data_IF_227578947710
#
_entry.id   IF_227578947710
#
_cell.length_a   1.000
_cell.length_b   1.000
_cell.length_c   1.000
_cell.angle_alpha   90.00
_cell.angle_beta   90.00
_cell.angle_gamma   90.00
#
_symmetry.space_group_name_H-M   'P 1'
#
loop_
_entity.id
_entity.type
_entity.pdbx_description
1 polymer ?
#
# COMPACT_ATOMS: atom_id res chain seq x y z
N UNK A 1 -70.05 0.97 34.53
CA UNK A 1 -69.06 -0.17 33.82
C UNK A 1 -68.32 0.74 32.69
N UNK A 2 -67.02 0.48 33.28
CA UNK A 2 -66.08 1.41 31.99
C UNK A 2 -65.31 0.28 31.12
N UNK A 3 -65.54 0.02 30.17
CA UNK A 3 -64.22 -0.99 29.32
C UNK A 3 -63.51 -0.69 29.17
N UNK A 4 -61.99 -0.44 29.22
CA UNK A 4 -60.78 0.02 28.70
C UNK A 4 -60.48 -1.02 27.31
N UNK A 5 -61.09 -0.78 26.58
CA UNK A 5 -60.14 -1.31 25.27
C UNK A 5 -58.56 -0.78 24.81
N UNK A 6 -57.29 -1.92 25.72
CA UNK A 6 -56.11 -1.58 25.95
C UNK A 6 -55.31 -2.10 24.34
N UNK A 7 -55.24 -0.92 23.39
CA UNK A 7 -54.88 -1.40 22.21
C UNK A 7 -53.27 -1.72 22.02
N UNK A 8 -53.24 -2.86 22.18
CA UNK A 8 -51.54 -3.69 22.14
C UNK A 8 -51.09 -3.32 20.76
N UNK A 9 -50.25 -2.47 20.29
CA UNK A 9 -49.10 -2.18 18.80
C UNK A 9 -48.57 -2.94 19.57
N UNK A 10 -48.58 -4.22 18.49
CA UNK A 10 -47.11 -4.98 18.26
C UNK A 10 -46.22 -4.57 17.13
N UNK A 11 -45.18 -3.98 17.95
CA UNK A 11 -43.52 -3.13 16.58
C UNK A 11 -43.17 -4.28 16.30
N UNK A 12 -43.57 -5.24 14.97
CA UNK A 12 -42.77 -5.68 14.23
C UNK A 12 -41.60 -5.43 13.67
N UNK A 13 -40.28 -5.38 14.02
CA UNK A 13 -38.78 -5.15 14.01
C UNK A 13 -38.49 -6.06 12.74
N UNK A 14 -38.89 -5.53 11.67
CA UNK A 14 -38.54 -6.46 10.24
C UNK A 14 -36.75 -6.02 10.08
N UNK A 15 -36.21 -6.95 11.26
CA UNK A 15 -34.30 -7.05 10.38
C UNK A 15 -34.32 -7.45 9.29
N UNK A 16 -34.41 -6.38 8.25
CA UNK A 16 -33.71 -6.30 7.16
C UNK A 16 -32.13 -7.10 7.14
N UNK A 17 -32.09 -8.34 7.13
CA UNK A 17 -30.68 -8.84 6.60
C UNK A 17 -30.13 -8.19 5.24
N UNK A 18 -29.68 -7.05 5.50
CA UNK A 18 -28.64 -6.60 4.00
C UNK A 18 -27.79 -7.21 4.28
N UNK A 19 -28.05 -8.56 3.06
CA UNK A 19 -26.96 -9.27 2.54
C UNK A 19 -25.89 -8.21 2.27
N UNK A 20 -25.09 -8.01 2.77
CA UNK A 20 -23.64 -7.03 2.00
C UNK A 20 -23.27 -8.49 1.01
N UNK A 21 -23.19 -7.57 -0.28
CA UNK A 21 -22.51 -8.38 -1.55
C UNK A 21 -21.57 -9.01 -0.99
N UNK A 22 -20.96 -9.77 -1.16
CA UNK A 22 -19.35 -10.13 -1.21
C UNK A 22 -18.26 -9.52 -1.61
N UNK A 23 -17.39 -8.77 -1.03
CA UNK A 23 -16.28 -7.81 -1.50
C UNK A 23 -15.00 -8.56 -1.80
N UNK A 24 -14.88 -9.11 -2.81
CA UNK A 24 -13.22 -9.42 -2.94
C UNK A 24 -12.21 -9.15 -2.57
N UNK A 25 -12.20 -7.10 -2.99
CA UNK A 25 -11.21 -6.52 -2.41
C UNK A 25 -10.95 -6.94 -0.84
N UNK A 26 -12.43 -6.76 -0.02
CA UNK A 26 -12.16 -7.26 1.44
C UNK A 26 -11.98 -8.43 2.09
N UNK A 27 -12.61 -9.38 1.47
CA UNK A 27 -12.34 -10.48 1.72
C UNK A 27 -11.19 -11.48 1.46
N UNK A 28 -10.15 -11.09 0.54
CA UNK A 28 -8.84 -11.28 0.28
C UNK A 28 -7.87 -10.52 0.63
N UNK A 29 -7.85 -9.15 1.36
CA UNK A 29 -7.09 -8.41 1.64
C UNK A 29 -5.61 -9.10 2.92
N UNK A 30 -4.66 -9.01 2.61
CA UNK A 30 -3.53 -9.25 3.60
C UNK A 30 -3.20 -8.12 4.04
N UNK A 31 -3.15 -7.54 5.21
CA UNK A 31 -1.96 -6.42 5.84
C UNK A 31 -0.81 -6.11 5.47
N UNK A 32 0.05 -5.45 5.16
CA UNK A 32 1.61 -5.07 5.28
C UNK A 32 1.68 -5.13 6.70
N UNK A 33 3.41 -5.58 7.04
CA UNK A 33 3.74 -5.49 8.14
C UNK A 33 3.47 -4.56 8.54
N UNK A 34 3.11 -4.17 10.14
CA UNK A 34 2.96 -2.82 11.05
C UNK A 34 4.05 -2.38 10.86
N UNK A 35 4.28 -1.04 10.55
CA UNK A 35 5.55 -0.26 10.88
C UNK A 35 4.89 0.53 12.01
N UNK A 36 5.82 1.51 12.39
CA UNK A 36 5.60 2.54 13.69
C UNK A 36 5.62 3.53 12.98
N UNK A 37 5.22 3.89 11.93
CA UNK A 37 4.93 5.25 11.08
C UNK A 37 3.49 5.76 11.42
N UNK A 38 3.59 7.32 11.41
CA UNK A 38 2.25 7.53 11.30
C UNK A 38 2.00 8.16 10.28
N UNK A 39 0.11 7.81 10.25
CA UNK A 39 -0.48 8.01 9.09
C UNK A 39 -0.89 9.71 8.96
N UNK A 40 -1.40 10.30 8.00
CA UNK A 40 -1.97 11.35 7.62
C UNK A 40 -3.42 10.88 7.75
N UNK A 41 -4.50 11.35 8.64
CA UNK A 41 -6.31 11.14 8.34
C UNK A 41 -6.57 11.61 6.96
N UNK A 42 -7.14 10.98 6.13
CA UNK A 42 -7.24 10.66 5.12
C UNK A 42 -8.39 12.17 5.18
N UNK A 43 -8.35 13.59 4.59
CA UNK A 43 -9.42 14.74 4.37
C UNK A 43 -10.49 14.54 3.37
N UNK A 44 -9.99 13.87 2.39
CA UNK A 44 -11.09 13.94 0.90
C UNK A 44 -11.06 11.99 0.85
N UNK A 45 -12.05 11.09 -0.33
CA UNK A 45 -12.20 9.79 -0.20
C UNK A 45 -11.08 9.34 -1.20
N UNK A 46 -10.78 8.17 -0.67
CA UNK A 46 -9.53 7.14 -1.29
C UNK A 46 -10.19 7.33 -2.94
N UNK A 47 -8.82 7.97 -3.83
CA UNK A 47 -8.79 7.82 -5.13
C UNK A 47 -8.02 6.77 -6.13
N UNK A 48 -8.95 5.74 -6.70
CA UNK A 48 -8.25 4.52 -7.50
C UNK A 48 -7.42 5.25 -8.53
N UNK A 49 -6.49 4.66 -9.17
CA UNK A 49 -5.47 4.57 -10.33
C UNK A 49 -5.23 3.09 -10.72
N UNK A 50 -4.77 3.38 -11.82
CA UNK A 50 -4.78 1.99 -12.48
C UNK A 50 -3.36 1.81 -12.45
N UNK A 51 -2.64 0.78 -12.14
CA UNK A 51 -1.71 0.75 -11.96
C UNK A 51 -0.57 -0.27 -13.60
N UNK A 52 0.65 -0.19 -13.87
CA UNK A 52 1.09 -0.61 -15.04
C UNK A 52 2.28 -1.45 -14.58
N UNK A 53 2.78 -1.20 -13.47
CA UNK A 53 4.27 -1.84 -13.25
C UNK A 53 4.42 -1.96 -11.71
N UNK A 54 3.88 -2.99 -10.85
CA UNK A 54 3.78 -3.19 -9.68
C UNK A 54 5.04 -2.83 -8.52
N UNK A 55 6.47 -2.67 -9.45
CA UNK A 55 8.10 -2.63 -8.68
C UNK A 55 8.13 -0.98 -8.64
N UNK A 56 7.75 -0.73 -9.95
CA UNK A 56 8.01 0.38 -10.18
C UNK A 56 6.74 2.24 -9.75
N UNK A 57 5.69 1.75 -9.53
CA UNK A 57 4.74 2.07 -8.94
C UNK A 57 4.93 1.87 -7.32
N UNK A 58 4.78 1.00 -6.99
CA UNK A 58 5.62 0.87 -5.29
C UNK A 58 6.84 2.04 -4.95
N UNK A 59 7.70 1.42 -5.82
CA UNK A 59 9.03 2.47 -5.59
C UNK A 59 8.88 4.21 -5.72
N UNK A 60 7.67 4.53 -6.21
CA UNK A 60 7.09 5.80 -7.19
C UNK A 60 5.52 6.07 -5.37
N UNK A 61 5.59 5.34 -5.21
CA UNK A 61 4.84 5.90 -3.93
C UNK A 61 5.11 5.99 -3.17
N UNK A 62 6.08 5.61 -2.46
CA UNK A 62 7.18 5.02 -1.43
C UNK A 62 8.16 6.85 -1.70
N UNK A 63 8.50 7.01 -2.78
CA UNK A 63 9.03 8.03 -3.24
C UNK A 63 7.98 9.90 -2.56
N UNK A 64 6.80 9.54 -3.19
CA UNK A 64 5.68 10.47 -2.66
C UNK A 64 5.48 10.42 -1.69
N UNK A 65 6.36 9.70 -0.53
CA UNK A 65 5.39 9.60 0.77
C UNK A 65 4.24 8.92 0.98
N UNK A 66 4.24 7.52 0.69
CA UNK A 66 2.84 6.78 0.61
C UNK A 66 3.75 5.35 1.48
N UNK A 67 2.85 4.92 2.25
CA UNK A 67 2.90 3.63 2.76
C UNK A 67 2.18 2.75 2.35
N UNK A 68 2.83 1.29 2.03
CA UNK A 68 1.41 0.59 1.79
C UNK A 68 1.21 -0.03 3.37
N UNK A 69 -0.15 0.13 3.39
CA UNK A 69 -1.14 -0.44 4.12
C UNK A 69 -1.18 -1.92 4.15
N UNK A 70 -1.47 -2.21 2.52
CA UNK A 70 -2.03 -4.14 2.56
C UNK A 70 -1.86 -4.10 0.94
N UNK A 71 -2.58 -5.44 0.66
CA UNK A 71 -3.08 -5.85 -0.59
C UNK A 71 -4.01 -6.53 -0.51
N UNK A 72 -4.63 -6.31 -1.80
CA UNK A 72 -6.04 -7.76 -1.94
C UNK A 72 -5.14 -8.15 -3.37
N UNK A 73 -5.39 -9.53 -3.60
CA UNK A 73 -5.07 -10.82 -4.91
C UNK A 73 -6.11 -11.43 -4.96
N UNK A 74 -6.77 -11.87 -6.04
CA UNK A 74 -7.86 -12.61 -6.28
C UNK A 74 -8.26 -13.05 -7.69
N UNK A 75 -8.73 -13.86 -8.17
CA UNK A 75 -9.19 -14.24 -9.24
C UNK A 75 -10.50 -13.93 -9.40
N UNK A 76 -11.70 -13.21 -10.41
CA UNK A 76 -12.92 -13.31 -10.33
C UNK A 76 -13.12 -12.70 -12.32
N UNK A 77 -14.35 -13.07 -12.48
CA UNK A 77 -14.98 -12.79 -13.51
C UNK A 77 -14.82 -11.13 -13.86
N UNK A 78 -15.73 -10.68 -14.48
CA UNK A 78 -15.63 -8.57 -14.49
C UNK A 78 -15.92 -8.04 -13.30
N UNK A 79 -14.84 -7.63 -12.44
CA UNK A 79 -15.26 -7.17 -10.57
C UNK A 79 -15.10 -5.32 -11.28
N UNK A 80 -15.70 -4.38 -11.01
CA UNK A 80 -15.61 -3.30 -10.93
C UNK A 80 -14.56 -2.99 -9.72
N UNK A 81 -13.78 -1.98 -10.78
CA UNK A 81 -12.66 -1.12 -9.37
C UNK A 81 -13.55 -0.35 -7.98
N UNK A 82 -14.27 0.22 -8.76
CA UNK A 82 -15.01 0.94 -7.21
C UNK A 82 -15.51 0.01 -6.27
N UNK A 83 -15.76 -1.44 -6.20
CA UNK A 83 -15.59 -2.10 -5.13
C UNK A 83 -14.13 -2.32 -4.15
N UNK A 84 -13.23 -1.70 -4.71
CA UNK A 84 -12.09 -1.62 -4.09
C UNK A 84 -12.07 -0.63 -2.61
N UNK A 85 -12.97 0.40 -3.06
CA UNK A 85 -13.24 1.93 -2.27
C UNK A 85 -14.12 1.62 -0.72
N UNK A 86 -15.16 0.57 -0.30
CA UNK A 86 -14.72 0.34 1.19
C UNK A 86 -13.82 -0.44 1.84
N UNK A 87 -13.10 -0.78 1.44
CA UNK A 87 -12.24 -1.71 1.62
C UNK A 87 -10.82 -0.37 2.03
N UNK A 88 -10.45 0.42 0.67
CA UNK A 88 -9.71 1.65 1.13
C UNK A 88 -9.96 2.94 2.19
N UNK A 89 -11.66 3.03 2.53
CA UNK A 89 -12.00 3.61 3.52
C UNK A 89 -11.87 3.21 4.76
N UNK A 90 -12.29 1.86 4.48
CA UNK A 90 -12.34 1.35 5.88
C UNK A 90 -10.55 1.36 6.75
N UNK A 91 -9.61 1.14 5.76
CA UNK A 91 -7.98 1.38 6.18
C UNK A 91 -7.78 2.55 6.32
N UNK A 92 -8.48 3.31 6.06
CA UNK A 92 -7.98 5.07 5.60
C UNK A 92 -7.02 5.30 4.77
N UNK A 93 -7.31 4.37 3.82
CA UNK A 93 -6.17 4.78 2.69
C UNK A 93 -6.53 5.76 2.01
N UNK A 94 -5.23 7.14 1.01
CA UNK A 94 -5.85 7.68 0.39
C UNK A 94 -5.62 7.11 -0.81
N UNK A 95 -5.10 6.39 -1.00
CA UNK A 95 -4.96 5.65 -2.58
C UNK A 95 -4.86 4.31 -2.88
N UNK A 96 -5.68 4.20 -3.89
CA UNK A 96 -5.41 2.50 -4.34
C UNK A 96 -5.05 2.58 -5.82
N UNK A 97 -3.90 2.02 -5.82
CA UNK A 97 -3.29 1.23 -7.39
C UNK A 97 -3.92 -0.22 -7.19
N UNK A 98 -4.49 -0.51 -8.79
CA UNK A 98 -5.43 -1.53 -8.98
C UNK A 98 -4.65 -1.91 -10.26
N UNK A 99 -4.68 -3.04 -10.61
CA UNK A 99 -3.68 -4.57 -11.45
C UNK A 99 -4.80 -5.01 -11.95
N UNK A 100 -5.29 -5.31 -13.29
CA UNK A 100 -6.34 -6.65 -13.47
C UNK A 100 -5.11 -6.92 -14.92
N UNK A 101 -5.24 -8.31 -14.85
CA UNK A 101 -5.02 -9.34 -16.28
C UNK A 101 -6.03 -10.00 -16.58
N UNK A 102 -5.78 -10.44 -17.34
CA UNK A 102 -6.68 -11.45 -18.59
C UNK A 102 -6.19 -13.05 -17.66
N UNK A 103 -6.53 -13.99 -16.68
CA UNK A 103 -6.16 -14.98 -16.69
C UNK A 103 -6.16 -15.47 -17.75
N UNK A 104 -5.12 -16.26 -18.92
CA UNK A 104 -4.68 -16.81 -19.69
C UNK A 104 -4.99 -18.01 -19.99
N UNK A 105 -6.01 -19.10 -18.71
CA UNK A 105 -5.61 -20.10 -18.33
C UNK A 105 -7.38 -20.52 -18.56
N UNK A 106 -7.91 -20.35 -19.95
CA UNK A 106 -9.19 -21.05 -19.95
C UNK A 106 -8.65 -22.72 -20.26
N UNK A 107 -8.95 -23.84 -19.62
CA UNK A 107 -8.31 -25.42 -19.89
C UNK A 107 -8.33 -25.66 -21.25
N UNK A 108 -7.27 -25.86 -22.18
CA UNK A 108 -7.72 -26.09 -23.71
C UNK A 108 -8.82 -27.41 -23.73
N UNK A 109 -9.55 -28.59 -22.72
CA UNK A 109 -10.60 -28.89 -22.75
C UNK A 109 -11.53 -28.09 -23.07
N UNK A 110 -11.77 -26.55 -22.01
CA UNK A 110 -13.01 -26.05 -22.27
C UNK A 110 -13.05 -24.99 -23.31
N UNK A 111 -11.87 -24.75 -24.02
CA UNK A 111 -11.64 -23.96 -25.63
C UNK A 111 -12.40 -25.30 -26.17
N UNK A 112 -11.89 -26.05 -26.29
CA UNK A 112 -12.34 -26.98 -27.13
C UNK A 112 -13.69 -27.93 -27.03
N UNK A 113 -14.57 -27.54 -26.25
CA UNK A 113 -15.73 -28.08 -25.91
C UNK A 113 -16.70 -26.74 -26.57
N UNK A 114 -16.40 -25.44 -25.83
CA UNK A 114 -16.26 -23.81 -26.49
C UNK A 114 -16.67 -23.78 -28.11
N UNK A 115 -15.48 -24.35 -28.65
CA UNK A 115 -15.45 -24.73 -30.15
C UNK A 115 -16.19 -25.85 -30.80
N UNK A 116 -16.76 -26.77 -30.23
CA UNK A 116 -17.81 -27.39 -30.65
C UNK A 116 -19.01 -26.85 -30.64
N UNK A 117 -19.36 -26.56 -29.06
CA UNK A 117 -20.82 -26.13 -29.21
C UNK A 117 -20.79 -24.73 -30.04
N UNK A 118 -19.96 -24.04 -30.74
CA UNK A 118 -20.31 -22.59 -31.21
C UNK A 118 -20.16 -23.42 -32.82
N UNK A 119 -19.47 -24.33 -33.43
CA UNK A 119 -19.53 -25.23 -34.41
C UNK A 119 -21.23 -26.05 -34.42
N UNK A 120 -21.95 -26.21 -33.45
CA UNK A 120 -22.88 -26.52 -32.94
C UNK A 120 -24.11 -25.65 -33.06
N UNK A 121 -24.07 -24.33 -33.20
CA UNK A 121 -24.92 -23.39 -33.53
C UNK A 121 -25.37 -23.10 -31.78
N UNK A 122 -24.98 -23.61 -31.02
CA UNK A 122 -25.50 -23.37 -29.59
C UNK A 122 -24.89 -21.96 -29.24
N UNK A 123 -25.49 -20.62 -28.64
CA UNK A 123 -25.06 -19.95 -28.21
C UNK A 123 -24.00 -20.04 -26.64
N UNK A 124 -22.93 -20.09 -27.20
CA UNK A 124 -21.88 -20.23 -26.41
C UNK A 124 -21.40 -18.79 -25.87
N UNK A 125 -21.68 -18.62 -24.41
CA UNK A 125 -21.60 -17.40 -23.61
C UNK A 125 -20.08 -17.03 -23.74
N UNK A 126 -19.23 -17.12 -25.03
CA UNK A 126 -17.99 -17.03 -25.60
C UNK A 126 -17.24 -15.29 -24.84
N UNK A 127 -18.10 -14.68 -24.20
CA UNK A 127 -18.05 -12.97 -23.65
C UNK A 127 -18.12 -12.93 -22.44
N UNK A 128 -18.58 -14.25 -21.41
CA UNK A 128 -18.97 -13.81 -19.98
C UNK A 128 -18.05 -14.63 -19.07
N UNK A 129 -17.07 -15.73 -19.70
CA UNK A 129 -16.09 -16.46 -18.77
C UNK A 129 -14.73 -15.76 -18.92
N UNK A 130 -14.40 -14.65 -19.22
CA UNK A 130 -13.12 -14.26 -18.63
C UNK A 130 -12.47 -13.78 -17.58
N UNK A 131 -11.98 -14.57 -17.07
CA UNK A 131 -11.37 -15.14 -15.86
C UNK A 131 -9.95 -13.76 -16.10
N UNK A 132 -10.50 -12.63 -14.57
CA UNK A 132 -8.73 -11.80 -14.65
C UNK A 132 -8.49 -12.36 -13.32
N UNK A 133 -7.23 -11.36 -12.86
CA UNK A 133 -6.33 -11.79 -12.14
C UNK A 133 -6.49 -10.52 -11.47
N UNK A 134 -7.00 -9.99 -10.41
CA UNK A 134 -6.78 -8.34 -9.96
C UNK A 134 -5.56 -8.49 -8.98
N UNK A 135 -5.13 -7.38 -8.43
CA UNK A 135 -4.48 -6.93 -7.57
C UNK A 135 -4.54 -5.84 -6.99
N UNK A 136 -4.82 -5.43 -6.02
CA UNK A 136 -5.11 -3.82 -5.60
C UNK A 136 -4.09 -3.84 -4.37
N UNK A 137 -3.66 -2.82 -4.08
CA UNK A 137 -2.24 -2.22 -3.17
C UNK A 137 -3.26 -1.07 -2.90
N UNK A 138 -3.11 -0.63 -1.24
CA UNK A 138 -3.99 0.07 -0.11
C UNK A 138 -2.47 1.07 -0.13
N UNK A 139 -2.40 2.16 0.12
CA UNK A 139 -1.23 3.47 0.17
C UNK A 139 -2.25 4.44 1.07
N UNK A 140 -1.72 4.87 2.38
CA UNK A 140 -1.73 5.99 2.88
C UNK A 140 -0.80 6.95 2.89
N UNK A 141 -1.23 8.07 3.32
CA UNK A 141 -0.01 9.30 3.13
C UNK A 141 0.74 9.37 4.79
N UNK A 142 1.68 9.44 4.62
CA UNK A 142 2.75 9.34 5.78
C UNK A 142 2.85 10.79 6.21
N UNK A 143 2.98 10.96 7.65
CA UNK A 143 3.14 12.11 8.09
C UNK A 143 4.54 12.56 7.81
N UNK A 144 4.85 14.14 8.08
CA UNK A 144 6.19 14.90 7.56
C UNK A 144 7.33 13.71 8.38
N UNK A 145 8.05 13.13 7.10
CA UNK A 145 9.26 11.86 7.83
C UNK A 145 9.96 12.98 8.21
N UNK A 146 10.73 12.47 9.68
CA UNK A 146 11.72 12.94 10.61
C UNK A 146 12.88 13.06 9.93
N UNK A 147 13.61 12.38 8.59
CA UNK A 147 14.89 12.57 7.65
C UNK A 147 14.48 11.83 6.47
N UNK A 148 13.05 10.63 6.19
CA UNK A 148 12.62 10.81 4.85
C UNK A 148 13.01 9.39 4.06
N UNK A 149 13.56 8.95 4.60
CA UNK A 149 15.01 7.56 3.79
C UNK A 149 14.19 6.37 4.49
N UNK A 150 13.82 5.21 2.81
CA UNK A 150 14.07 4.07 3.95
C UNK A 150 15.53 2.78 3.73
N UNK A 151 15.61 2.51 4.57
CA UNK A 151 17.11 2.28 4.22
C UNK A 151 17.21 0.67 4.36
N UNK A 152 17.99 -0.06 4.39
CA UNK A 152 18.58 -1.46 4.35
C UNK A 152 20.20 -1.67 4.75
N UNK A 153 20.22 -2.60 5.86
CA UNK A 153 21.51 -2.88 5.88
C UNK A 153 22.22 -3.28 5.24
N UNK A 154 23.37 -3.10 4.51
CA UNK A 154 24.18 -3.88 3.58
C UNK A 154 24.70 -5.21 3.84
N UNK A 155 24.68 -5.81 2.45
CA UNK A 155 25.26 -7.38 3.15
C UNK A 155 26.57 -7.16 3.34
N UNK A 156 27.27 -8.28 4.09
CA UNK A 156 28.19 -8.54 4.54
C UNK A 156 29.78 -7.61 3.84
N UNK A 157 29.74 -8.25 2.63
CA UNK A 157 30.42 -7.88 1.99
C UNK A 157 30.70 -6.99 0.83
N UNK A 158 29.37 -5.91 0.87
CA UNK A 158 29.27 -4.53 0.54
C UNK A 158 29.47 -3.40 1.83
N UNK A 159 30.41 -2.92 1.50
CA UNK A 159 30.72 -1.63 2.39
C UNK A 159 30.78 -1.66 3.77
N UNK A 160 31.51 -1.87 4.83
CA UNK A 160 31.43 -1.60 5.93
C UNK A 160 30.21 -1.25 6.75
N UNK A 161 30.51 -0.11 7.82
CA UNK A 161 28.91 0.05 9.24
C UNK A 161 28.76 1.20 8.05
N UNK A 162 26.89 0.70 8.24
CA UNK A 162 26.28 2.33 7.81
C UNK A 162 25.13 1.00 7.35
N UNK A 163 23.85 2.22 6.74
CA UNK A 163 22.72 1.84 6.26
C UNK A 163 22.34 2.33 4.95
N UNK A 164 22.79 1.57 3.93
CA UNK A 164 22.13 2.14 2.47
C UNK A 164 20.67 2.72 2.27
N UNK A 165 20.94 3.42 1.86
CA UNK A 165 19.83 4.34 1.49
C UNK A 165 19.29 3.68 -0.05
N UNK A 166 18.00 2.85 0.46
CA UNK A 166 16.99 2.39 -1.04
C UNK A 166 15.82 3.69 -1.82
N UNK A 167 15.27 4.58 -0.44
CA UNK A 167 14.50 5.19 -1.11
C UNK A 167 14.94 6.59 -0.48
N UNK A 168 14.64 7.93 -1.29
CA UNK A 168 14.45 9.29 -0.79
C UNK A 168 12.97 9.77 -0.99
N UNK A 169 12.83 10.38 -0.07
CA UNK A 169 11.19 10.92 -0.05
C UNK A 169 11.18 11.96 -0.58
N UNK A 170 10.17 12.40 -1.69
CA UNK A 170 10.40 13.93 -2.03
C UNK A 170 9.81 15.07 -0.80
N UNK A 171 10.01 16.13 -0.87
CA UNK A 171 9.88 16.92 0.16
C UNK A 171 10.56 16.90 1.66
N UNK A 172 11.57 16.04 1.61
CA UNK A 172 12.08 15.46 2.93
C UNK A 172 13.09 15.91 3.70
N UNK A 173 13.82 16.39 4.60
CA UNK A 173 14.99 16.77 5.02
C UNK A 173 16.35 16.19 4.39
N UNK A 174 16.27 14.60 3.98
CA UNK A 174 17.03 14.13 3.12
C UNK A 174 17.70 14.94 1.95
N UNK A 175 16.03 14.57 0.96
CA UNK A 175 16.11 15.22 -0.24
C UNK A 175 16.65 16.60 -0.16
N UNK A 176 16.21 17.57 0.81
CA UNK A 176 16.87 19.00 0.83
C UNK A 176 18.24 19.16 0.79
N UNK A 177 19.18 18.47 1.21
CA UNK A 177 20.37 17.98 1.28
C UNK A 177 20.92 17.30 0.72
N UNK A 178 20.09 16.55 -0.89
CA UNK A 178 20.86 15.97 -1.50
C UNK A 178 21.18 14.36 -1.39
N UNK A 179 20.78 14.06 -0.48
CA UNK A 179 20.85 12.44 -0.37
C UNK A 179 20.14 11.55 -1.18
N UNK A 180 20.86 10.67 -1.87
CA UNK A 180 20.00 9.46 -2.85
C UNK A 180 20.17 8.25 -2.86
N UNK A 181 19.67 7.49 -3.74
CA UNK A 181 19.52 6.48 -3.08
C UNK A 181 20.94 5.57 -3.80
N UNK A 182 21.92 4.62 -2.73
CA UNK A 182 22.88 4.32 -2.55
C UNK A 182 23.92 4.75 -1.87
N UNK A 183 23.46 5.32 -1.30
CA UNK A 183 24.40 6.42 -0.59
C UNK A 183 24.17 5.37 1.19
N UNK A 184 25.58 5.29 1.96
CA UNK A 184 25.69 4.74 2.78
C UNK A 184 25.58 5.57 4.38
N UNK A 185 24.83 5.60 4.98
CA UNK A 185 24.57 6.72 6.06
C UNK A 185 25.41 6.12 7.41
N UNK A 186 26.56 7.06 7.69
CA UNK A 186 27.40 6.37 8.81
C UNK A 186 26.88 6.95 10.28
N UNK A 187 26.55 8.45 10.24
CA UNK A 187 26.34 8.22 11.48
C UNK A 187 25.09 9.90 11.45
N UNK A 188 24.43 10.39 12.19
CA UNK A 188 23.77 11.14 12.95
C UNK A 188 24.20 11.83 14.35
N UNK A 189 24.54 12.92 14.28
CA UNK A 189 25.07 14.05 14.95
C UNK A 189 25.88 12.95 15.69
N UNK A 190 26.13 12.62 17.02
CA UNK A 190 27.28 12.06 17.39
C UNK A 190 27.01 10.47 18.06
N UNK A 191 25.76 9.86 16.73
CA UNK A 191 25.62 8.74 16.94
C UNK A 191 25.28 7.94 15.87
N UNK A 192 26.67 6.85 15.63
CA UNK A 192 26.71 6.04 14.61
C UNK A 192 25.48 5.34 14.50
N UNK A 193 25.80 4.98 13.15
CA UNK A 193 24.55 4.03 12.44
C UNK A 193 24.49 2.60 11.56
N UNK A 194 24.45 1.53 12.85
CA UNK A 194 24.47 -0.01 12.50
C UNK A 194 23.65 -0.37 12.55
N UNK A 195 22.48 -0.47 12.34
CA UNK A 195 21.54 -0.64 12.13
C UNK A 195 19.72 0.20 12.27
N UNK A 196 18.84 0.15 11.65
CA UNK A 196 17.65 0.31 11.93
C UNK A 196 17.22 1.06 13.10
N UNK A 197 17.41 0.11 14.21
CA UNK A 197 17.10 0.63 15.75
C UNK A 197 17.84 1.87 15.80
N UNK A 198 19.49 1.92 15.62
CA UNK A 198 20.28 3.08 16.38
C UNK A 198 19.68 4.45 15.21
N UNK A 199 19.13 4.20 13.97
CA UNK A 199 18.63 5.42 13.16
C UNK A 199 17.40 5.56 13.51
N UNK A 200 16.30 4.95 13.95
CA UNK A 200 14.81 5.43 15.19
C UNK A 200 15.28 6.31 16.29
N UNK A 201 16.68 5.77 16.48
CA UNK A 201 16.95 6.09 18.52
C UNK A 201 17.44 7.58 17.69
N UNK A 202 18.15 8.03 16.90
CA UNK A 202 18.88 8.85 16.19
C UNK A 202 17.84 10.26 16.22
N UNK A 203 16.85 9.38 15.16
CA UNK A 203 15.49 10.50 14.14
C UNK A 203 14.90 10.95 16.13
N UNK A 204 14.70 10.08 17.08
CA UNK A 204 14.06 10.46 17.97
C UNK A 204 14.78 11.19 18.72
N UNK A 205 15.97 11.33 19.18
CA UNK A 205 17.47 12.19 20.18
C UNK A 205 16.96 13.72 19.50
N UNK A 206 17.20 13.41 17.96
CA UNK A 206 17.71 14.74 17.01
C UNK A 206 16.23 15.64 16.49
N UNK A 207 15.08 14.57 16.98
CA UNK A 207 13.93 15.43 16.46
C UNK A 207 13.42 17.27 16.51
N UNK A 208 13.53 17.97 15.34
CA UNK A 208 13.23 19.31 15.57
C UNK A 208 14.72 19.77 15.13
N UNK A 209 15.87 19.49 15.34
CA UNK A 209 17.25 19.69 15.99
C UNK A 209 18.19 19.64 14.65
N UNK A 210 19.09 20.56 13.94
CA UNK A 210 19.90 20.85 13.15
C UNK A 210 21.22 19.99 13.72
N UNK A 211 21.32 18.81 13.06
CA UNK A 211 22.49 17.93 13.28
C UNK A 211 23.72 17.65 12.12
N UNK A 212 24.73 17.16 12.51
CA UNK A 212 25.64 16.85 11.20
C UNK A 212 25.21 15.46 11.17
N UNK A 213 25.24 15.06 9.58
CA UNK A 213 24.76 13.71 9.05
C UNK A 213 25.98 13.30 8.01
N UNK A 214 26.96 12.10 8.33
CA UNK A 214 27.62 11.38 8.17
C UNK A 214 27.50 10.41 6.95
N UNK A 215 27.76 10.32 5.70
CA UNK A 215 27.25 9.36 4.58
C UNK A 215 28.52 9.27 3.68
N UNK A 216 28.34 8.05 3.04
CA UNK A 216 29.59 7.89 1.97
C UNK A 216 28.53 7.63 0.51
N UNK A 217 29.37 7.95 -0.43
CA UNK A 217 28.88 7.87 -2.04
C UNK A 217 29.97 7.55 -2.60
N UNK A 218 30.11 6.51 -3.20
CA UNK A 218 30.83 6.04 -4.04
C UNK A 218 32.66 6.11 -3.68
N UNK A 219 32.15 5.58 -2.26
CA UNK A 219 33.24 5.64 -1.14
C UNK A 219 34.05 6.94 -0.82
N UNK A 220 33.61 7.58 -1.12
CA UNK A 220 33.60 8.91 -1.01
C UNK A 220 32.76 9.50 0.05
N UNK A 221 33.35 10.23 1.67
CA UNK A 221 32.65 10.63 2.56
C UNK A 221 32.12 11.44 2.40
N UNK A 222 31.29 12.42 2.67
CA UNK A 222 30.32 13.93 2.84
C UNK A 222 30.20 13.66 4.37
N UNK A 223 30.00 15.13 4.69
CA UNK A 223 29.79 15.43 5.73
C UNK A 223 29.02 17.00 6.29
N UNK A 224 27.37 17.03 6.49
CA UNK A 224 26.44 17.87 5.67
C UNK A 224 25.58 18.15 7.04
N UNK A 225 24.98 19.06 7.19
CA UNK A 225 23.91 19.68 8.42
C UNK A 225 22.53 19.23 7.95
N UNK A 226 22.12 18.53 8.42
CA UNK A 226 20.52 18.61 8.08
C UNK A 226 19.66 19.00 9.18
N UNK A 227 18.61 19.65 9.08
CA UNK A 227 17.36 19.92 9.98
C UNK A 227 16.10 19.29 9.69
N UNK A 228 16.40 18.22 10.89
CA UNK A 228 14.99 16.86 11.22
C UNK A 228 14.05 17.69 11.54
N UNK A 229 13.02 16.90 11.03
CA UNK A 229 11.10 17.78 11.25
C UNK A 229 11.11 16.75 12.27
#
# INVERSE_FOLDING_TARGET
>A
MRLNLALVFTLFLIAQNVCAAENLYSDTFVASKATNAKHVVPKEPPKIFTGKDKVKDRQRMEELGFELIGYSDFQAGDVSPEMALPQAKALQADTVLLYSERASNVPASVKMQQMRDAKEGKKTNAGSDAIYRYFASYWAKLAKPSLGVHVKIPEKDELGQGLQILVVMEDSPAKAIGLMKGDVLLSIGERPLADVTDLSKALNQYAGQTVDIVYTRDNMRFDEKISLN
#
